data_IF_161237947792
#
_entry.id   IF_161237947792
#
_cell.length_a   1.000
_cell.length_b   1.000
_cell.length_c   1.000
_cell.angle_alpha   90.00
_cell.angle_beta   90.00
_cell.angle_gamma   90.00
#
_symmetry.space_group_name_H-M   'P 1'
#
loop_
_entity.id
_entity.type
_entity.pdbx_description
1 polymer ?
#
# COMPACT_ATOMS: atom_id res chain seq x y z
N UNK A 1 -8.75 -22.30 81.43
CA UNK A 1 -10.17 -22.69 81.00
C UNK A 1 -10.53 -21.10 80.65
N UNK A 2 -9.93 -21.60 78.73
CA UNK A 2 -9.71 -20.34 77.80
C UNK A 2 -11.07 -20.31 77.03
N UNK A 3 -11.38 -19.01 77.23
CA UNK A 3 -13.19 -18.78 75.89
C UNK A 3 -11.88 -18.09 74.66
N UNK A 4 -12.15 -18.90 73.92
CA UNK A 4 -11.79 -18.31 72.48
C UNK A 4 -12.60 -17.84 72.11
N UNK A 5 -12.70 -16.44 71.53
CA UNK A 5 -13.46 -16.04 70.94
C UNK A 5 -13.28 -15.95 69.56
N UNK A 6 -14.33 -16.68 68.28
CA UNK A 6 -14.31 -16.37 67.43
C UNK A 6 -14.36 -14.53 66.89
N UNK A 7 -13.67 -14.26 66.23
CA UNK A 7 -13.81 -13.32 65.57
C UNK A 7 -14.23 -13.50 63.86
N UNK A 8 -15.70 -13.83 63.72
CA UNK A 8 -16.00 -13.40 62.37
C UNK A 8 -15.99 -12.34 61.63
N UNK A 9 -14.70 -12.29 60.65
CA UNK A 9 -14.75 -11.48 59.65
C UNK A 9 -15.65 -11.71 58.91
N UNK A 10 -16.16 -10.54 58.39
CA UNK A 10 -17.24 -10.50 57.12
C UNK A 10 -16.60 -9.81 56.27
N UNK A 11 -16.42 -10.50 55.02
CA UNK A 11 -15.13 -9.63 54.02
C UNK A 11 -16.23 -9.64 53.28
N UNK A 12 -17.27 -8.70 52.93
CA UNK A 12 -17.53 -7.30 52.10
C UNK A 12 -17.02 -8.22 50.55
N UNK A 13 -17.54 -8.69 49.66
CA UNK A 13 -17.07 -8.82 48.83
C UNK A 13 -17.61 -7.63 47.81
N UNK A 14 -16.39 -6.54 47.45
CA UNK A 14 -16.36 -5.74 46.82
C UNK A 14 -16.31 -6.42 44.93
N UNK A 15 -17.26 -6.69 44.50
CA UNK A 15 -17.32 -7.01 42.93
C UNK A 15 -16.86 -5.63 41.87
N UNK A 16 -15.77 -4.71 41.92
CA UNK A 16 -15.68 -3.99 40.98
C UNK A 16 -15.81 -4.96 39.71
N UNK A 17 -17.01 -4.57 39.28
CA UNK A 17 -17.71 -4.62 37.65
C UNK A 17 -16.84 -4.01 36.82
N UNK A 18 -15.51 -4.32 36.26
CA UNK A 18 -14.63 -3.36 35.05
C UNK A 18 -15.37 -3.34 33.92
N UNK A 19 -15.91 -2.56 33.48
CA UNK A 19 -16.66 -2.68 32.42
C UNK A 19 -15.07 -2.46 31.25
N UNK A 20 -14.89 -3.43 30.85
CA UNK A 20 -13.91 -3.40 29.89
C UNK A 20 -14.71 -2.34 28.70
N UNK A 21 -14.59 -1.28 28.36
CA UNK A 21 -14.86 -0.61 27.08
C UNK A 21 -13.75 -0.80 26.37
N UNK A 22 -14.76 -2.27 25.59
CA UNK A 22 -13.93 -2.53 24.15
C UNK A 22 -14.09 -1.51 22.87
N UNK A 23 -12.68 -1.15 22.88
CA UNK A 23 -12.65 -0.04 22.09
C UNK A 23 -13.14 -1.08 20.79
N UNK A 24 -14.13 -0.63 20.15
CA UNK A 24 -14.81 -1.52 18.60
C UNK A 24 -13.82 -0.99 17.79
N UNK A 25 -12.59 -1.28 18.01
CA UNK A 25 -11.42 -1.06 16.57
C UNK A 25 -13.02 -1.66 15.25
N UNK A 26 -13.09 -0.61 14.79
CA UNK A 26 -13.54 -0.64 13.32
C UNK A 26 -12.06 -0.78 12.32
N UNK A 27 -12.03 -2.11 12.57
CA UNK A 27 -11.12 -2.56 11.17
C UNK A 27 -12.15 -2.25 10.05
N UNK A 28 -11.79 -1.14 8.95
CA UNK A 28 -12.05 -1.24 7.93
C UNK A 28 -11.58 -2.64 7.19
N UNK A 29 -12.65 -3.27 7.08
CA UNK A 29 -12.95 -4.31 5.97
C UNK A 29 -12.73 -3.88 4.63
N UNK A 30 -11.05 -3.82 4.18
CA UNK A 30 -11.35 -3.24 2.90
C UNK A 30 -11.79 -4.76 1.89
N UNK A 31 -12.53 -4.42 1.01
CA UNK A 31 -12.90 -5.69 0.15
C UNK A 31 -11.87 -7.31 0.23
N UNK A 32 -11.84 -8.23 0.68
CA UNK A 32 -11.03 -9.20 0.54
C UNK A 32 -10.22 -9.05 -0.94
N UNK A 33 -11.00 -9.15 -1.75
CA UNK A 33 -10.51 -9.16 -3.53
C UNK A 33 -10.23 -7.91 -4.05
N UNK A 34 -10.01 -6.93 -2.99
CA UNK A 34 -9.32 -5.81 -3.30
C UNK A 34 -7.97 -5.11 -2.78
N UNK A 35 -6.49 -5.66 -3.75
CA UNK A 35 -5.93 -5.48 -3.56
C UNK A 35 -4.66 -5.60 -4.40
N UNK A 36 -3.28 -5.25 -4.03
CA UNK A 36 -2.16 -5.49 -4.82
C UNK A 36 -0.78 -5.95 -4.11
N UNK A 37 -0.01 -6.61 -4.59
CA UNK A 37 1.00 -7.70 -3.84
C UNK A 37 2.29 -7.26 -4.58
N UNK A 38 2.87 -6.70 -4.24
CA UNK A 38 4.56 -6.47 -4.88
C UNK A 38 5.34 -7.58 -4.32
N UNK A 39 6.64 -7.19 -4.97
CA UNK A 39 7.78 -8.55 -4.95
C UNK A 39 9.09 -8.01 -5.31
N UNK A 40 10.14 -8.10 -4.52
CA UNK A 40 11.69 -7.34 -5.23
C UNK A 40 12.40 -7.99 -6.24
N UNK A 41 11.76 -9.26 -6.90
CA UNK A 41 12.27 -10.04 -7.37
C UNK A 41 11.67 -10.22 -8.62
N UNK A 42 11.85 -10.94 -10.26
CA UNK A 42 11.06 -11.20 -11.07
C UNK A 42 10.36 -12.63 -10.31
N UNK A 43 9.16 -13.27 -11.54
CA UNK A 43 8.53 -14.00 -11.02
C UNK A 43 8.37 -14.70 -9.57
N UNK A 44 7.53 -13.39 -8.93
CA UNK A 44 6.97 -12.84 -7.58
C UNK A 44 8.07 -13.65 -6.40
N UNK A 45 9.38 -13.67 -6.88
CA UNK A 45 10.28 -14.07 -5.95
C UNK A 45 10.72 -12.81 -4.90
N UNK A 46 11.44 -12.80 -3.66
CA UNK A 46 12.28 -12.01 -2.80
C UNK A 46 11.20 -11.84 -1.85
N UNK A 47 11.42 -10.80 -0.79
CA UNK A 47 10.38 -10.05 0.05
C UNK A 47 9.16 -9.62 -0.35
N UNK A 48 8.42 -9.79 0.36
CA UNK A 48 7.17 -9.38 -0.56
C UNK A 48 6.21 -7.92 -0.09
N UNK A 49 5.33 -7.64 0.07
CA UNK A 49 4.50 -6.57 0.58
C UNK A 49 2.62 -6.96 0.06
N UNK A 50 2.32 -6.52 0.73
CA UNK A 50 0.08 -6.29 0.31
C UNK A 50 -0.23 -5.47 0.96
N UNK A 51 -0.49 -5.00 -0.19
CA UNK A 51 -1.61 -3.65 0.06
C UNK A 51 -3.32 -3.91 -0.01
N UNK A 52 -4.12 -3.80 0.57
CA UNK A 52 -5.60 -3.46 0.61
C UNK A 52 -5.96 -2.34 0.14
N UNK A 53 -6.84 -2.16 -1.21
CA UNK A 53 -7.37 -1.26 -1.54
C UNK A 53 -8.57 -0.48 -1.00
N UNK A 54 -9.23 0.25 -0.92
CA UNK A 54 -8.78 1.64 -1.89
C UNK A 54 -7.35 2.23 -1.02
N UNK A 55 -6.26 2.60 -2.16
CA UNK A 55 -5.58 3.22 -1.34
C UNK A 55 -4.56 4.32 -1.72
N UNK A 56 -4.27 5.18 -1.55
CA UNK A 56 -2.90 6.21 -2.39
C UNK A 56 -1.61 6.14 -1.71
N UNK A 57 -0.80 5.74 -2.46
CA UNK A 57 0.25 5.98 -1.72
C UNK A 57 1.76 6.87 -2.05
N UNK A 58 1.61 8.35 -1.95
CA UNK A 58 2.55 9.48 -2.53
C UNK A 58 4.04 8.88 -2.64
N UNK A 59 4.33 7.91 -1.77
CA UNK A 59 5.68 7.58 -1.98
C UNK A 59 5.74 6.26 -1.18
N UNK A 60 6.75 5.67 -1.71
CA UNK A 60 7.42 3.98 -0.81
C UNK A 60 8.11 3.49 -0.39
N UNK A 61 9.19 5.18 0.61
CA UNK A 61 9.97 5.01 0.71
C UNK A 61 10.40 4.32 2.37
N UNK A 62 8.64 4.41 2.83
CA UNK A 62 8.54 3.87 4.27
C UNK A 62 7.05 3.03 4.11
N UNK A 63 7.27 1.59 3.88
CA UNK A 63 6.27 0.84 3.97
C UNK A 63 6.21 -0.24 4.85
N UNK A 64 6.15 -0.40 6.19
CA UNK A 64 6.36 -1.52 7.44
C UNK A 64 7.76 -1.29 7.46
N UNK A 65 8.46 0.18 7.55
CA UNK A 65 9.66 0.32 8.07
C UNK A 65 10.51 0.04 6.88
N UNK A 66 10.28 -0.43 5.58
CA UNK A 66 11.22 -0.77 4.23
C UNK A 66 11.29 0.36 3.15
N UNK A 67 12.34 0.70 2.56
CA UNK A 67 12.20 1.38 1.78
C UNK A 67 11.88 0.57 0.61
N UNK A 68 10.81 0.72 -0.22
CA UNK A 68 10.12 -0.24 -1.59
C UNK A 68 10.56 0.75 -2.58
N UNK A 69 10.89 1.91 -2.72
CA UNK A 69 10.46 3.00 -3.87
C UNK A 69 12.18 2.52 -4.54
N UNK A 70 11.58 2.34 -6.45
CA UNK A 70 12.24 1.97 -6.96
C UNK A 70 12.96 0.58 -7.18
N UNK A 71 12.22 -0.44 -5.89
CA UNK A 71 12.67 -2.03 -6.16
C UNK A 71 12.10 -2.88 -6.13
N UNK A 72 10.68 -2.86 -6.92
CA UNK A 72 9.54 -3.68 -7.03
C UNK A 72 9.85 -4.22 -8.56
N UNK A 73 10.04 -5.43 -8.73
CA UNK A 73 10.19 -6.41 -9.61
C UNK A 73 9.33 -7.31 -10.71
N UNK A 74 8.13 -7.20 -9.45
CA UNK A 74 7.40 -8.27 -9.96
C UNK A 74 6.02 -7.61 -8.93
N UNK A 75 4.38 -7.93 -9.62
CA UNK A 75 3.03 -7.85 -8.69
C UNK A 75 1.78 -8.49 -9.37
N UNK A 76 0.85 -8.70 -8.59
CA UNK A 76 0.25 -9.43 -8.90
C UNK A 76 -1.45 -7.93 -8.09
N UNK A 77 -2.44 -8.50 -9.17
CA UNK A 77 -3.30 -7.81 -8.20
C UNK A 77 -4.88 -8.23 -8.36
N UNK A 78 -5.42 -7.94 -7.34
CA UNK A 78 -6.48 -8.81 -6.71
C UNK A 78 -7.77 -8.63 -7.71
N UNK A 79 -8.68 -9.62 -7.43
CA UNK A 79 -9.65 -9.42 -8.59
C UNK A 79 -10.89 -8.59 -8.68
N UNK A 80 -10.78 -7.35 -7.96
CA UNK A 80 -11.81 -6.68 -7.81
C UNK A 80 -10.94 -5.33 -7.51
N UNK A 81 -9.73 -5.11 -8.00
CA UNK A 81 -8.68 -4.31 -8.00
C UNK A 81 -8.35 -3.45 -9.23
N UNK A 82 -7.78 -2.34 -9.53
CA UNK A 82 -7.02 -1.68 -10.68
C UNK A 82 -5.76 -1.25 -9.76
N UNK A 83 -4.69 -1.46 -10.41
CA UNK A 83 -3.62 -0.99 -9.99
C UNK A 83 -3.07 0.12 -11.05
N UNK A 84 -2.56 1.28 -10.05
CA UNK A 84 -1.96 2.57 -11.14
C UNK A 84 -0.59 2.60 -10.32
N UNK A 85 0.52 2.86 -11.20
CA UNK A 85 1.93 2.92 -10.81
C UNK A 85 2.62 4.27 -11.02
N UNK A 86 3.53 4.71 -10.34
CA UNK A 86 4.07 5.96 -11.28
C UNK A 86 5.70 5.74 -11.04
N UNK A 87 6.51 6.15 -11.96
CA UNK A 87 7.68 6.07 -11.87
C UNK A 87 8.42 7.51 -10.97
N UNK A 88 7.42 8.67 -10.71
CA UNK A 88 7.79 9.54 -9.63
C UNK A 88 6.80 9.73 -8.51
N UNK A 89 7.26 10.67 -7.51
CA UNK A 89 6.74 10.43 -6.04
C UNK A 89 5.50 11.25 -6.33
N UNK A 90 4.01 11.23 -5.54
CA UNK A 90 3.36 12.26 -5.60
C UNK A 90 2.36 12.04 -6.96
N UNK A 91 2.25 10.79 -7.78
CA UNK A 91 1.83 10.36 -8.98
C UNK A 91 1.68 11.45 -9.83
N UNK A 92 3.29 11.83 -10.14
CA UNK A 92 3.57 12.96 -10.62
C UNK A 92 3.65 12.32 -12.60
N UNK A 93 3.92 12.70 -13.74
CA UNK A 93 3.71 12.99 -14.78
C UNK A 93 4.24 14.18 -15.62
N UNK A 94 5.70 14.11 -14.99
CA UNK A 94 6.35 14.98 -15.54
C UNK A 94 6.49 15.85 -16.82
N UNK A 95 7.19 14.72 -17.55
CA UNK A 95 7.13 15.19 -19.02
C UNK A 95 6.08 15.61 -19.73
N UNK A 96 4.62 14.83 -19.14
CA UNK A 96 3.42 15.11 -19.59
C UNK A 96 3.12 16.48 -19.02
N UNK A 97 3.71 16.86 -18.11
CA UNK A 97 3.22 17.86 -17.91
C UNK A 97 3.86 19.30 -18.67
N UNK A 98 4.93 19.45 -19.53
CA UNK A 98 5.73 19.95 -19.64
C UNK A 98 5.04 19.78 -21.44
N UNK A 99 5.14 18.62 -21.64
CA UNK A 99 4.18 18.86 -23.15
C UNK A 99 3.52 19.74 -23.47
N UNK A 100 2.64 20.62 -22.46
CA UNK A 100 1.94 21.98 -22.88
C UNK A 100 3.10 23.40 -23.21
N UNK A 101 4.14 23.12 -23.08
CA UNK A 101 5.21 24.05 -22.91
C UNK A 101 6.42 23.10 -24.56
N UNK A 102 5.80 23.72 -26.05
CA UNK A 102 6.68 22.67 -26.60
C UNK A 102 8.23 23.81 -26.87
N UNK A 103 8.45 24.35 -26.63
CA UNK A 103 9.41 25.84 -26.43
C UNK A 103 10.13 25.16 -25.75
N UNK A 104 9.85 24.68 -23.63
CA UNK A 104 10.75 24.46 -22.68
C UNK A 104 10.97 22.56 -23.04
N UNK A 105 9.93 22.01 -23.98
CA UNK A 105 10.67 20.78 -24.53
C UNK A 105 11.70 20.57 -24.91
N UNK A 106 11.59 21.30 -26.42
CA UNK A 106 13.06 21.68 -27.22
C UNK A 106 14.30 22.33 -26.65
N UNK A 107 13.97 23.30 -25.96
CA UNK A 107 15.36 23.78 -24.67
C UNK A 107 15.69 22.52 -23.59
N UNK A 108 14.89 21.41 -23.45
CA UNK A 108 15.49 20.02 -22.92
C UNK A 108 16.47 18.82 -23.02
N UNK A 109 15.89 19.54 -24.38
CA UNK A 109 15.95 18.38 -25.33
C UNK A 109 14.77 16.72 -25.46
N UNK A 110 13.54 16.97 -24.54
CA UNK A 110 12.50 16.50 -24.43
C UNK A 110 12.16 15.87 -25.82
N UNK A 111 11.47 14.68 -26.25
CA UNK A 111 10.75 14.72 -27.31
C UNK A 111 9.46 14.22 -27.25
N UNK A 112 8.89 13.89 -27.74
CA UNK A 112 7.45 12.90 -27.82
C UNK A 112 7.47 11.77 -27.07
N UNK A 113 8.35 11.56 -27.97
CA UNK A 113 8.71 9.91 -27.40
C UNK A 113 8.79 9.33 -25.39
N UNK A 114 9.64 10.97 -25.34
CA UNK A 114 10.33 10.58 -23.93
C UNK A 114 8.79 10.84 -23.19
N UNK A 115 7.85 11.75 -23.74
CA UNK A 115 6.46 11.67 -23.21
C UNK A 115 5.64 11.13 -23.13
N UNK A 116 5.82 9.82 -24.01
CA UNK A 116 4.84 8.76 -24.09
C UNK A 116 5.45 7.83 -23.40
N UNK A 117 6.79 8.19 -22.66
CA UNK A 117 7.59 6.91 -22.24
C UNK A 117 7.83 7.25 -20.67
N UNK A 118 7.16 8.08 -20.43
CA UNK A 118 6.77 8.60 -19.05
C UNK A 118 5.57 8.20 -18.22
N UNK A 119 5.54 7.43 -18.61
CA UNK A 119 4.13 6.52 -18.04
C UNK A 119 3.97 5.99 -16.85
N UNK A 120 2.86 6.22 -16.58
CA UNK A 120 1.78 5.68 -15.41
C UNK A 120 1.55 4.00 -16.12
N UNK A 121 1.49 3.40 -15.56
CA UNK A 121 1.36 1.58 -15.86
C UNK A 121 -0.26 1.59 -15.04
N UNK A 122 -1.35 0.82 -15.47
CA UNK A 122 -2.31 0.33 -15.44
C UNK A 122 -2.62 -0.64 -15.37
N UNK A 123 -2.48 -1.67 -14.16
CA UNK A 123 -2.82 -3.02 -14.30
C UNK A 123 -4.75 -2.95 -13.79
N UNK A 124 -4.94 -3.87 -14.43
CA UNK A 124 -6.22 -4.62 -14.34
C UNK A 124 -6.80 -5.84 -13.45
N UNK A 125 -8.09 -5.75 -13.06
CA UNK A 125 -8.02 -7.19 -12.38
C UNK A 125 -7.69 -8.53 -12.92
N UNK A 126 -7.21 -9.38 -11.53
CA UNK A 126 -6.29 -10.37 -11.81
C UNK A 126 -5.06 -10.29 -12.58
N UNK A 127 -4.95 -9.00 -12.56
CA UNK A 127 -3.06 -8.83 -13.73
C UNK A 127 -2.00 -9.97 -12.66
N UNK A 128 -1.24 -10.16 -13.53
CA UNK A 128 -0.34 -11.12 -12.79
C UNK A 128 1.23 -10.83 -13.67
N UNK A 129 1.88 -9.83 -12.86
CA UNK A 129 3.13 -9.44 -13.80
C UNK A 129 4.18 -10.27 -12.86
N UNK A 130 4.91 -10.74 -14.02
CA UNK A 130 6.09 -11.95 -13.74
C UNK A 130 7.51 -10.95 -13.60
N UNK A 131 7.52 -9.61 -14.39
CA UNK A 131 8.83 -8.64 -14.51
C UNK A 131 8.26 -7.61 -15.21
N UNK A 132 8.46 -6.43 -14.48
CA UNK A 132 8.16 -5.45 -15.03
C UNK A 132 9.25 -4.97 -15.91
N UNK A 133 10.37 -5.76 -16.40
CA UNK A 133 11.12 -5.40 -17.17
C UNK A 133 10.28 -5.19 -18.81
N UNK A 134 9.44 -6.45 -18.92
CA UNK A 134 8.58 -6.12 -20.11
C UNK A 134 7.69 -4.96 -20.32
N UNK A 135 7.53 -4.07 -19.57
CA UNK A 135 6.70 -2.96 -19.78
C UNK A 135 7.93 -1.55 -19.69
N UNK A 136 9.21 -2.07 -19.82
CA UNK A 136 10.20 -1.06 -19.38
C UNK A 136 9.88 -0.38 -17.95
N UNK A 137 9.78 -0.85 -16.99
CA UNK A 137 9.16 -0.25 -15.87
C UNK A 137 10.10 -0.97 -14.32
N UNK A 138 11.03 -1.85 -14.99
CA UNK A 138 11.96 -2.24 -14.17
C UNK A 138 12.33 -1.30 -12.51
N UNK A 139 12.05 -1.54 -11.33
CA UNK A 139 12.77 -0.67 -10.59
C UNK A 139 12.15 0.67 -10.47
N UNK A 140 11.05 0.72 -10.95
CA UNK A 140 10.89 2.42 -11.44
C UNK A 140 9.12 2.89 -10.64
N UNK A 141 9.26 2.09 -10.01
CA UNK A 141 7.80 2.38 -9.28
C UNK A 141 8.18 3.29 -7.60
N UNK A 142 7.88 4.58 -7.86
CA UNK A 142 7.93 5.40 -6.77
C UNK A 142 6.54 5.61 -6.08
N UNK A 143 5.33 5.70 -6.86
CA UNK A 143 3.94 5.99 -5.87
C UNK A 143 2.83 5.11 -7.09
N UNK A 144 2.09 4.35 -6.57
CA UNK A 144 0.92 4.03 -6.58
C UNK A 144 -0.67 4.23 -6.05
N UNK A 145 -1.71 3.76 -6.58
CA UNK A 145 -3.02 3.81 -6.03
C UNK A 145 -3.25 2.78 -6.44
N UNK A 146 -4.51 2.27 -5.43
CA UNK A 146 -5.10 0.76 -6.06
C UNK A 146 -6.27 1.31 -5.34
N UNK A 147 -7.61 1.25 -6.63
CA UNK A 147 -8.72 1.78 -6.56
C UNK A 147 -9.63 0.12 -6.93
N UNK A 148 -10.96 0.20 -6.34
CA UNK A 148 -11.50 -1.31 -5.90
C UNK A 148 -12.70 -0.81 -6.65
N UNK A 149 -12.96 -1.64 -7.60
CA UNK A 149 -13.70 -1.78 -8.34
C UNK A 149 -15.25 -2.39 -7.98
N UNK A 150 -16.39 -2.35 -8.06
CA UNK A 150 -17.80 -2.36 -7.64
C UNK A 150 -18.49 -3.57 -7.69
#
# INVERSE_FOLDING_TARGET
MNLMKLVTCAFKTICMVYAILGGVSTAYAGDENCWAEFFLHSNYAGSHFRLAGPIQLENLLNINGENWASRIDSLKVGPKATLVVFENINFKLTLKEIEKYPDLMRSLGVTEQDVKEDAELIFGANATIHDLSDFNFHHKIRSLKIDCLK
#
